data_IF_928026368657
#
_entry.id   IF_928026368657
#
_cell.length_a   1.000
_cell.length_b   1.000
_cell.length_c   1.000
_cell.angle_alpha   90.00
_cell.angle_beta   90.00
_cell.angle_gamma   90.00
#
_symmetry.space_group_name_H-M   'P 1'
#
loop_
_entity.id
_entity.type
_entity.pdbx_description
1 polymer ?
#
# COMPACT_ATOMS: atom_id res chain seq x y z
N UNK A 1 7.69 14.47 13.72
CA UNK A 1 6.62 13.94 12.61
C UNK A 1 6.85 12.75 11.90
N UNK A 2 6.79 11.94 12.39
CA UNK A 2 6.41 10.20 11.84
C UNK A 2 5.48 10.41 10.62
N UNK A 3 5.68 11.15 9.80
CA UNK A 3 4.66 10.45 8.20
C UNK A 3 5.85 9.75 7.36
N UNK A 4 6.71 8.99 7.76
CA UNK A 4 7.25 7.84 7.42
C UNK A 4 6.72 6.60 8.08
N UNK A 5 5.96 5.44 7.46
CA UNK A 5 6.20 4.92 6.42
C UNK A 5 5.47 3.46 5.83
N UNK A 6 3.85 4.28 6.09
CA UNK A 6 2.47 3.87 5.46
C UNK A 6 3.26 3.67 3.71
N UNK A 7 3.36 4.53 3.29
CA UNK A 7 3.52 4.16 1.92
C UNK A 7 4.97 3.26 1.63
N UNK A 8 5.84 3.63 1.94
CA UNK A 8 7.20 2.46 2.01
C UNK A 8 6.21 1.27 2.18
N UNK A 9 5.68 0.90 3.49
CA UNK A 9 5.47 -0.19 3.68
C UNK A 9 4.65 -0.95 2.47
N UNK A 10 4.02 -0.20 2.02
CA UNK A 10 2.78 -0.61 0.65
C UNK A 10 3.80 -1.02 0.22
N UNK A 11 4.71 -0.08 -0.84
CA UNK A 11 5.55 -0.63 -1.70
C UNK A 11 6.30 -1.79 -1.74
N UNK A 12 6.63 -2.07 0.00
CA UNK A 12 7.51 -2.90 0.03
C UNK A 12 6.28 -4.36 0.14
N UNK A 13 5.28 -4.04 0.39
CA UNK A 13 4.29 -5.53 0.41
C UNK A 13 4.01 -6.08 -0.93
N UNK A 14 3.84 -4.50 -1.73
CA UNK A 14 3.76 -4.76 -3.25
C UNK A 14 3.30 -6.21 -3.94
N UNK A 15 5.08 -6.28 -3.72
CA UNK A 15 5.75 -7.36 -4.27
C UNK A 15 5.13 -9.14 -3.60
N UNK A 16 4.54 -8.84 -2.99
CA UNK A 16 4.41 -10.23 -1.97
C UNK A 16 2.85 -10.26 -1.94
N UNK A 17 1.89 -8.93 -1.94
CA UNK A 17 0.55 -9.18 -2.04
C UNK A 17 0.18 -8.98 -3.62
N UNK A 18 -1.06 -9.07 -3.94
CA UNK A 18 -1.13 -9.07 -4.87
C UNK A 18 -2.50 -8.14 -5.34
N UNK A 19 -2.83 -7.31 -4.24
CA UNK A 19 -4.07 -6.07 -4.93
C UNK A 19 -3.77 -5.22 -3.70
N UNK A 20 -4.36 -4.15 -3.57
CA UNK A 20 -4.35 -3.02 -2.74
C UNK A 20 -5.34 -3.12 -1.70
N UNK A 21 -6.12 -4.15 -1.61
CA UNK A 21 -6.92 -4.68 -0.56
C UNK A 21 -5.65 -5.44 0.70
N UNK A 22 -5.29 -6.26 -0.09
CA UNK A 22 -4.43 -7.14 0.67
C UNK A 22 -3.42 -6.62 1.24
N UNK A 23 -2.77 -5.18 0.58
CA UNK A 23 -1.98 -4.07 1.49
C UNK A 23 -2.48 -3.97 2.62
N UNK A 24 -3.61 -3.65 1.91
CA UNK A 24 -4.77 -2.08 3.22
C UNK A 24 -5.04 -3.45 4.65
N UNK A 25 -4.54 -4.56 4.04
CA UNK A 25 -5.41 -5.78 5.02
C UNK A 25 -3.98 -6.14 6.01
N UNK A 26 -2.76 -5.81 5.66
CA UNK A 26 -1.57 -6.42 6.05
C UNK A 26 -1.16 -5.30 7.19
N UNK A 27 -1.07 -3.61 6.15
CA UNK A 27 -0.95 -2.94 6.97
C UNK A 27 -1.88 -2.56 8.42
N UNK A 28 -3.55 -2.94 8.40
CA UNK A 28 -4.05 -2.46 9.31
C UNK A 28 -4.05 -3.75 10.33
N UNK A 29 -3.34 -4.94 10.06
CA UNK A 29 -2.85 -5.98 10.81
C UNK A 29 -1.59 -5.42 11.43
N UNK A 30 -0.62 -4.70 10.95
CA UNK A 30 0.40 -4.33 11.57
C UNK A 30 0.39 -2.61 12.86
N UNK A 31 -0.73 -2.51 12.67
CA UNK A 31 -1.37 -1.69 13.53
C UNK A 31 -1.38 -0.15 13.01
N UNK A 32 -0.88 -0.16 11.55
CA UNK A 32 -1.32 1.68 10.86
C UNK A 32 -2.30 1.76 10.87
N UNK A 33 -2.78 3.12 11.43
CA UNK A 33 -4.04 3.82 11.52
C UNK A 33 -3.87 4.61 9.94
N UNK A 34 -4.88 5.08 9.71
CA UNK A 34 -5.22 5.82 8.44
C UNK A 34 -4.43 4.94 7.01
N UNK A 35 -4.27 4.21 6.78
CA UNK A 35 -3.69 3.25 5.36
C UNK A 35 -4.68 3.09 4.54
N UNK A 36 -5.94 3.62 4.96
CA UNK A 36 -6.75 4.04 3.83
C UNK A 36 -6.95 5.72 2.96
N UNK A 37 -6.35 6.44 3.73
CA UNK A 37 -5.94 8.04 3.32
C UNK A 37 -4.96 8.28 3.07
N UNK A 38 -3.86 7.35 3.58
CA UNK A 38 -2.35 7.29 2.23
C UNK A 38 -2.68 5.75 1.11
N UNK A 39 -3.19 5.35 1.25
CA UNK A 39 -3.44 4.45 -0.34
C UNK A 39 -4.92 5.14 -0.48
N UNK A 40 -5.39 5.71 -0.45
CA UNK A 40 -6.87 6.06 -1.07
C UNK A 40 -6.04 7.13 -2.19
N UNK A 41 -4.98 7.76 -1.77
CA UNK A 41 -5.08 9.32 -2.74
C UNK A 41 -4.44 8.27 -4.45
N UNK A 42 -4.96 8.81 -5.29
CA UNK A 42 -5.15 8.85 -6.74
C UNK A 42 -3.97 8.21 -6.97
N UNK A 43 -2.82 9.25 -6.69
CA UNK A 43 -1.55 8.94 -7.17
C UNK A 43 -0.89 7.09 -6.76
N UNK A 44 -0.99 7.29 -5.33
CA UNK A 44 -0.36 5.69 -5.03
C UNK A 44 -1.27 4.66 -5.14
N UNK A 45 -2.33 5.15 -5.22
CA UNK A 45 -2.94 3.81 -6.24
C UNK A 45 -2.65 3.39 -7.61
N UNK A 46 -2.65 4.58 -8.05
CA UNK A 46 -1.90 4.03 -9.66
C UNK A 46 -0.43 4.01 -9.63
N UNK A 47 0.37 3.87 -8.89
CA UNK A 47 1.33 3.15 -9.09
C UNK A 47 0.92 1.71 -8.24
N UNK A 48 0.75 1.46 -7.11
CA UNK A 48 0.80 0.32 -6.80
C UNK A 48 -0.12 -0.56 -7.97
N UNK A 49 -1.04 -0.03 -9.02
CA UNK A 49 -1.67 -0.88 -9.66
C UNK A 49 -0.68 -1.04 -10.88
N UNK A 50 0.34 -0.24 -11.32
CA UNK A 50 0.87 -0.59 -12.34
C UNK A 50 2.06 -1.11 -11.70
N UNK A 51 2.39 -1.45 -10.71
CA UNK A 51 3.15 -2.56 -9.88
C UNK A 51 2.94 -3.34 -9.87
N UNK A 52 1.39 -4.06 -9.61
CA UNK A 52 0.97 -5.82 -9.59
C UNK A 52 0.53 -5.71 -11.49
N UNK A 53 0.21 -4.48 -11.91
CA UNK A 53 0.00 -5.05 -13.22
C UNK A 53 1.63 -5.74 -14.07
N UNK A 54 3.05 -5.31 -13.36
CA UNK A 54 3.92 -5.85 -13.81
C UNK A 54 4.27 -6.97 -13.25
N UNK A 55 3.61 -7.65 -12.40
CA UNK A 55 4.32 -8.65 -11.93
C UNK A 55 3.27 -9.98 -12.33
N UNK A 56 1.96 -9.95 -13.19
CA UNK A 56 0.96 -10.34 -13.53
C UNK A 56 1.22 -10.84 -15.57
#
# INVERSE_FOLDING_TARGET
>A
MQTQNIIERAFQLAPASTSIDDIRKTLRREGYSNVDAHLGGASIKADLKKRFARQA
#
